data_IF_645827681677
#
_entry.id   IF_645827681677
#
_cell.length_a   1.000
_cell.length_b   1.000
_cell.length_c   1.000
_cell.angle_alpha   90.00
_cell.angle_beta   90.00
_cell.angle_gamma   90.00
#
_symmetry.space_group_name_H-M   'P 1'
#
loop_
_entity.id
_entity.type
_entity.pdbx_description
1 polymer ?
#
# COMPACT_ATOMS: atom_id res chain seq x y z
N UNK A 1 -13.68 -10.12 16.82
CA UNK A 1 -12.13 -9.73 17.48
C UNK A 1 -11.69 -10.92 16.69
N UNK A 2 -10.79 -10.38 15.53
CA UNK A 2 -9.84 -10.49 14.63
C UNK A 2 -8.18 -10.30 14.74
N UNK A 3 -7.50 -10.48 15.37
CA UNK A 3 -6.57 -10.44 16.01
C UNK A 3 -5.33 -10.94 14.75
N UNK A 4 -5.25 -9.47 13.63
CA UNK A 4 -4.45 -9.81 12.49
C UNK A 4 -3.18 -10.13 13.42
N UNK A 5 -2.15 -10.60 12.63
CA UNK A 5 -0.55 -10.80 12.80
C UNK A 5 0.34 -9.53 12.47
N UNK A 6 0.04 -8.52 13.28
CA UNK A 6 0.59 -7.21 12.57
C UNK A 6 1.05 -6.26 14.38
N UNK A 7 2.61 -7.18 14.45
CA UNK A 7 3.16 -6.59 15.39
C UNK A 7 3.64 -5.01 15.59
N UNK A 8 3.83 -5.10 14.63
CA UNK A 8 4.97 -3.22 14.74
C UNK A 8 4.26 -2.49 13.44
N UNK A 9 4.25 -2.65 12.56
CA UNK A 9 3.57 -2.12 10.89
C UNK A 9 2.27 -1.42 11.35
N UNK A 10 1.09 -2.27 12.58
CA UNK A 10 0.19 -0.80 13.16
C UNK A 10 -0.41 -0.68 14.06
N UNK A 11 1.32 0.03 14.51
CA UNK A 11 1.35 0.97 15.47
C UNK A 11 0.63 2.30 15.00
N UNK A 12 -0.37 2.78 15.84
CA UNK A 12 -0.68 4.29 15.00
C UNK A 12 -1.28 4.38 14.04
N UNK A 13 -2.21 2.68 13.66
CA UNK A 13 -2.88 2.88 12.67
C UNK A 13 -3.93 3.46 12.61
N UNK A 14 -4.77 3.78 13.31
CA UNK A 14 -5.97 4.11 13.36
C UNK A 14 -5.39 5.83 13.22
N UNK A 15 -4.94 6.56 14.38
CA UNK A 15 -4.37 7.61 14.32
C UNK A 15 -3.98 8.15 13.03
N UNK A 16 -3.10 7.36 11.90
CA UNK A 16 -2.64 7.76 10.87
C UNK A 16 -3.61 7.73 9.79
N UNK A 17 -4.82 6.30 9.69
CA UNK A 17 -5.50 6.43 8.99
C UNK A 17 -6.81 7.49 8.98
N UNK A 18 -7.23 8.43 10.21
CA UNK A 18 -7.86 9.24 10.23
C UNK A 18 -7.21 10.81 9.51
N UNK A 19 -6.06 10.57 10.18
CA UNK A 19 -5.06 11.70 9.42
C UNK A 19 -5.16 12.18 7.96
N UNK A 20 -4.82 10.55 7.21
CA UNK A 20 -4.93 10.30 5.88
C UNK A 20 -6.32 10.22 4.92
N UNK A 21 -7.28 10.07 5.80
CA UNK A 21 -8.82 10.51 5.50
C UNK A 21 -8.94 12.06 5.52
N UNK A 22 -8.64 12.45 6.44
CA UNK A 22 -9.13 13.80 6.96
C UNK A 22 -8.21 15.07 5.79
N UNK A 23 -7.25 14.33 5.11
CA UNK A 23 -6.46 14.90 4.11
C UNK A 23 -6.70 14.67 2.65
N UNK A 24 -7.18 13.97 2.46
CA UNK A 24 -7.84 13.22 0.95
C UNK A 24 -9.58 13.51 0.60
N UNK A 25 -10.14 13.56 2.08
CA UNK A 25 -11.43 14.07 1.79
C UNK A 25 -11.77 15.25 3.18
N UNK A 26 -11.14 16.64 2.69
CA UNK A 26 -11.64 17.36 3.49
C UNK A 26 -13.30 18.27 3.97
N UNK A 27 -14.11 17.96 2.61
CA UNK A 27 -15.57 17.79 2.51
C UNK A 27 -15.99 17.34 3.37
N UNK A 28 -15.29 16.41 4.83
CA UNK A 28 -16.16 15.00 5.18
C UNK A 28 -15.42 15.29 6.63
N UNK A 29 -16.00 16.45 7.39
CA UNK A 29 -15.86 16.12 8.94
C UNK A 29 -16.02 15.07 9.19
N UNK A 30 -15.44 13.69 9.59
CA UNK A 30 -15.85 12.75 10.37
C UNK A 30 -16.03 13.52 11.73
N UNK A 31 -17.27 13.67 12.33
CA UNK A 31 -17.47 13.49 13.57
C UNK A 31 -17.15 12.78 14.37
N UNK A 32 -16.44 12.93 15.93
CA UNK A 32 -15.46 12.40 16.53
C UNK A 32 -16.44 11.55 17.27
N UNK A 33 -17.78 10.97 16.91
CA UNK A 33 -18.48 9.64 16.88
C UNK A 33 -18.46 8.97 15.79
N UNK A 34 -18.23 9.55 14.64
CA UNK A 34 -18.58 8.39 13.32
C UNK A 34 -17.34 7.59 13.55
N UNK A 35 -17.73 6.00 13.77
CA UNK A 35 -17.27 4.77 13.73
C UNK A 35 -16.99 4.63 12.19
N UNK A 36 -15.50 4.65 12.06
CA UNK A 36 -14.96 4.35 10.34
C UNK A 36 -15.29 2.94 10.38
N UNK A 37 -15.59 2.17 9.68
CA UNK A 37 -15.51 0.88 9.30
C UNK A 37 -14.51 0.35 8.57
N UNK A 38 -13.56 -0.38 8.71
CA UNK A 38 -12.37 -0.66 8.12
C UNK A 38 -12.28 -2.29 7.52
N UNK A 39 -12.71 -2.36 6.48
CA UNK A 39 -12.64 -3.91 6.08
C UNK A 39 -10.95 -4.30 5.06
N UNK A 40 -10.46 -5.37 5.63
CA UNK A 40 -9.36 -6.03 5.26
C UNK A 40 -9.57 -7.12 4.12
N UNK A 41 -8.59 -6.66 2.96
CA UNK A 41 -8.75 -8.32 2.01
C UNK A 41 -7.43 -8.88 2.09
N UNK A 42 -7.23 -10.27 1.38
CA UNK A 42 -5.89 -10.80 1.23
C UNK A 42 -5.05 -10.81 -0.07
N UNK A 43 -5.90 -10.68 -1.16
CA UNK A 43 -5.69 -10.10 -2.13
C UNK A 43 -6.55 -8.99 -3.05
N UNK A 44 -5.72 -8.45 -4.15
CA UNK A 44 -6.60 -7.72 -5.33
C UNK A 44 -6.03 -8.07 -6.10
N UNK A 45 -6.80 -8.04 -7.71
CA UNK A 45 -6.19 -8.42 -8.94
C UNK A 45 -6.04 -7.32 -9.65
N UNK A 46 -5.21 -6.88 -10.19
CA UNK A 46 -4.96 -5.19 -11.15
C UNK A 46 -4.70 -6.26 -12.97
N UNK A 47 -4.90 -5.00 -13.33
CA UNK A 47 -4.75 -4.65 -14.89
C UNK A 47 -3.54 -3.63 -15.40
N UNK A 48 -2.45 -3.98 -16.25
CA UNK A 48 -1.51 -3.30 -16.54
C UNK A 48 -0.85 -3.53 -17.78
N UNK A 49 -0.53 -2.07 -18.02
CA UNK A 49 0.07 -2.49 -19.64
C UNK A 49 1.78 -2.37 -19.63
N UNK A 50 2.47 -3.55 -19.85
CA UNK A 50 3.61 -3.50 -20.07
C UNK A 50 4.18 -2.62 -20.92
N UNK A 51 4.99 -2.02 -20.77
CA UNK A 51 6.42 -1.26 -22.00
C UNK A 51 6.85 -2.24 -23.33
N UNK A 52 6.79 -3.60 -22.66
CA UNK A 52 7.85 -4.58 -23.47
C UNK A 52 6.55 -5.06 -24.78
N UNK A 53 5.32 -5.27 -24.29
CA UNK A 53 4.74 -6.01 -24.88
C UNK A 53 3.36 -5.47 -25.56
N UNK A 54 3.18 -4.36 -24.90
CA UNK A 54 2.03 -3.23 -25.42
C UNK A 54 0.62 -3.93 -24.88
N UNK A 55 0.55 -5.19 -24.22
CA UNK A 55 -0.52 -6.41 -23.95
C UNK A 55 -1.42 -5.97 -22.49
N UNK A 56 -2.80 -5.63 -22.72
CA UNK A 56 -3.28 -5.83 -21.20
C UNK A 56 -2.88 -7.15 -20.30
N UNK A 57 -1.94 -7.03 -19.16
CA UNK A 57 -1.80 -8.36 -18.57
C UNK A 57 -2.53 -7.84 -17.53
N UNK A 58 -3.17 -8.84 -16.61
CA UNK A 58 -3.23 -9.39 -14.94
C UNK A 58 -2.49 -9.78 -14.28
N UNK A 59 -1.97 -8.94 -12.99
CA UNK A 59 -1.12 -9.71 -12.38
C UNK A 59 -2.20 -9.79 -10.34
N UNK A 60 -2.31 -10.85 -9.41
CA UNK A 60 -2.74 -10.76 -8.65
C UNK A 60 -1.55 -10.50 -7.00
N UNK A 61 -1.63 -9.12 -7.07
CA UNK A 61 -1.27 -8.87 -5.40
C UNK A 61 -1.56 -9.41 -4.09
N UNK A 62 -1.13 -10.38 -3.18
CA UNK A 62 -1.37 -10.59 -2.14
C UNK A 62 -0.67 -10.10 -0.61
N UNK A 63 -1.38 -9.76 0.25
CA UNK A 63 -0.89 -9.74 1.59
C UNK A 63 -1.32 -10.54 2.47
N UNK A 64 -0.36 -11.90 2.41
CA UNK A 64 -0.87 -13.28 3.73
C UNK A 64 -0.20 -12.34 4.71
N UNK A 65 -0.23 -12.65 5.90
CA UNK A 65 0.39 -12.66 7.10
C UNK A 65 0.98 -13.82 7.55
N UNK A 66 0.29 -14.89 7.24
CA UNK A 66 0.81 -16.39 7.58
C UNK A 66 0.87 -17.12 6.55
N UNK A 67 1.99 -16.67 5.75
CA UNK A 67 2.56 -18.17 4.50
C UNK A 67 3.46 -18.63 4.92
N UNK A 68 2.60 -20.08 5.25
CA UNK A 68 3.77 -20.90 5.71
C UNK A 68 4.20 -20.43 6.92
N UNK A 69 3.67 -20.04 7.78
CA UNK A 69 4.01 -19.48 9.10
C UNK A 69 5.08 -18.45 9.49
N UNK A 70 4.99 -17.57 7.97
CA UNK A 70 6.13 -16.30 8.37
C UNK A 70 5.32 -15.40 7.12
N UNK A 71 5.17 -13.76 7.84
CA UNK A 71 4.86 -12.96 6.74
C UNK A 71 4.85 -13.14 5.17
N UNK A 72 4.21 -12.80 4.18
CA UNK A 72 4.75 -12.28 2.85
C UNK A 72 3.62 -11.47 2.45
N UNK A 73 4.01 -10.15 1.98
CA UNK A 73 3.93 -9.55 1.48
C UNK A 73 4.59 -8.92 -0.11
N UNK A 74 3.72 -9.03 -0.73
CA UNK A 74 3.96 -8.77 -2.46
C UNK A 74 4.72 -7.37 -2.36
N UNK A 75 5.85 -7.29 -3.39
CA UNK A 75 6.20 -5.73 -4.00
C UNK A 75 5.45 -5.87 -4.72
N UNK A 76 4.99 -4.65 -5.26
CA UNK A 76 4.40 -3.73 -6.28
C UNK A 76 4.87 -2.34 -6.86
N UNK A 77 4.25 -1.94 -8.35
CA UNK A 77 4.80 -0.73 -9.13
C UNK A 77 3.83 -0.03 -8.18
N UNK A 78 4.23 1.97 -8.06
CA UNK A 78 3.24 2.26 -7.85
C UNK A 78 3.31 3.99 -8.35
N UNK A 79 2.96 4.68 -8.95
CA UNK A 79 2.91 5.58 -9.67
C UNK A 79 2.28 6.89 -8.62
N UNK A 80 2.60 8.21 -8.25
CA UNK A 80 2.06 8.97 -7.64
C UNK A 80 2.47 10.38 -8.70
N UNK A 81 1.32 11.39 -9.00
CA UNK A 81 1.63 12.41 -9.83
C UNK A 81 2.80 13.07 -10.00
N UNK A 82 3.72 12.74 -9.37
CA UNK A 82 5.29 13.42 -9.20
C UNK A 82 6.36 12.87 -8.89
N UNK A 83 6.25 11.80 -8.98
CA UNK A 83 7.28 10.62 -9.09
C UNK A 83 7.72 9.91 -10.56
N UNK A 84 8.78 9.69 -10.27
CA UNK A 84 9.25 7.73 -11.15
C UNK A 84 8.92 7.14 -10.62
N UNK A 85 8.39 6.40 -11.44
CA UNK A 85 8.19 4.72 -11.01
C UNK A 85 8.48 4.19 -9.65
N UNK A 86 7.93 4.06 -8.24
CA UNK A 86 8.37 3.52 -7.43
C UNK A 86 7.82 2.05 -7.19
N UNK A 87 8.52 1.81 -5.97
CA UNK A 87 8.71 0.24 -5.69
C UNK A 87 7.73 0.08 -3.63
N UNK A 88 6.96 -0.67 -3.41
CA UNK A 88 6.86 -0.73 -2.32
C UNK A 88 6.50 -2.31 -2.22
N UNK A 89 6.27 -2.44 -0.50
CA UNK A 89 5.81 -3.99 -0.16
C UNK A 89 4.35 -3.50 0.23
N UNK A 90 3.45 -4.16 -0.59
CA UNK A 90 2.05 -4.47 -0.02
C UNK A 90 2.18 -4.93 1.40
N UNK A 91 1.60 -4.22 2.70
CA UNK A 91 1.71 -4.83 4.20
C UNK A 91 0.08 -5.26 3.90
N UNK A 92 -1.31 -4.44 3.56
CA UNK A 92 -2.75 -4.66 3.47
C UNK A 92 -3.38 -3.95 2.58
N UNK A 93 -4.20 -4.59 2.02
CA UNK A 93 -5.79 -4.05 1.29
C UNK A 93 -6.79 -4.02 2.14
N UNK A 94 -7.63 -2.64 2.00
CA UNK A 94 -8.52 -2.07 2.77
C UNK A 94 -9.38 -1.38 1.97
N UNK A 95 -10.74 -1.67 2.70
CA UNK A 95 -11.60 -0.69 2.07
C UNK A 95 -12.44 -0.34 3.15
N UNK A 96 -12.35 1.09 3.69
CA UNK A 96 -12.91 2.24 4.40
C UNK A 96 -14.26 2.49 4.17
N UNK A 97 -15.28 2.62 5.08
CA UNK A 97 -16.48 2.76 5.08
C UNK A 97 -16.95 3.89 5.95
N UNK A 98 -16.84 5.43 5.43
CA UNK A 98 -17.45 6.13 7.13
C UNK A 98 -18.97 6.28 6.55
N UNK A 99 -19.62 6.35 7.85
CA UNK A 99 -21.21 6.20 8.14
C UNK A 99 -21.43 7.34 6.77
N UNK A 100 -22.98 6.82 6.17
CA UNK A 100 -23.31 8.03 5.00
C UNK A 100 -22.61 8.50 4.16
N UNK A 101 -21.37 7.71 3.53
CA UNK A 101 -20.60 8.10 2.92
C UNK A 101 -20.17 7.15 1.75
N UNK A 102 -19.05 7.25 1.16
CA UNK A 102 -18.19 6.76 -0.55
C UNK A 102 -17.47 5.53 0.63
N UNK A 103 -17.09 4.66 -0.05
CA UNK A 103 -16.28 3.60 0.10
C UNK A 103 -14.86 4.23 -0.69
N UNK A 104 -13.52 3.56 0.04
CA UNK A 104 -12.44 4.43 -0.13
C UNK A 104 -11.42 2.51 -0.18
N UNK A 105 -11.12 2.59 -1.16
CA UNK A 105 -9.99 1.37 -1.14
C UNK A 105 -8.84 1.55 -1.56
N UNK A 106 -8.23 1.30 -0.26
CA UNK A 106 -6.68 1.81 0.10
C UNK A 106 -5.72 0.62 0.33
N UNK A 107 -3.77 0.72 -0.06
CA UNK A 107 -3.31 0.36 0.13
C UNK A 107 -2.84 1.10 1.17
N UNK A 108 -1.75 -0.25 2.31
CA UNK A 108 -0.77 0.00 3.55
C UNK A 108 -0.11 -0.42 2.89
N UNK A 109 1.17 0.48 3.04
CA UNK A 109 2.37 0.03 2.48
C UNK A 109 3.92 0.44 3.03
N UNK A 110 4.74 -0.48 2.80
CA UNK A 110 5.90 0.28 2.80
C UNK A 110 7.05 0.75 2.02
N UNK A 111 7.46 1.81 1.63
CA UNK A 111 7.64 2.15 0.26
C UNK A 111 9.55 1.75 0.91
N UNK A 112 10.65 2.02 -0.24
CA UNK A 112 11.98 1.80 -0.46
C UNK A 112 12.01 3.25 -0.59
N UNK A 113 13.20 3.47 -0.22
CA UNK A 113 14.45 4.51 -0.11
C UNK A 113 15.53 4.27 -0.61
N UNK A 114 16.27 5.12 -1.93
CA UNK A 114 17.74 4.68 -2.05
C UNK A 114 18.57 4.52 -1.08
N UNK A 115 19.20 3.12 -1.10
CA UNK A 115 20.34 2.87 -0.22
C UNK A 115 21.38 3.25 -0.05
N UNK A 116 22.25 4.00 0.72
CA UNK A 116 23.25 4.53 0.68
C UNK A 116 25.03 3.38 0.50
N UNK A 117 24.07 2.24 0.54
CA UNK A 117 25.15 0.87 0.30
C UNK A 117 25.44 0.91 -0.88
N UNK A 118 26.63 0.24 -1.89
CA UNK A 118 27.17 0.11 -2.99
C UNK A 118 27.39 -1.26 -3.29
N UNK A 119 26.45 -1.67 -4.47
CA UNK A 119 27.09 -3.27 -4.42
C UNK A 119 28.73 -3.27 -5.32
N UNK A 120 28.90 -4.46 -5.19
CA UNK A 120 30.53 -4.60 -5.65
C UNK A 120 30.43 -4.80 -7.02
N UNK A 121 29.13 -5.21 -8.08
CA UNK A 121 28.77 -4.97 -9.90
C UNK A 121 27.72 -3.97 -9.19
N UNK A 122 28.26 -3.15 -10.48
CA UNK A 122 27.18 -2.03 -11.21
C UNK A 122 26.98 -2.14 -12.03
N UNK A 123 25.21 -2.57 -12.49
CA UNK A 123 24.90 -2.42 -13.78
C UNK A 123 24.30 -1.05 -14.11
N UNK A 124 24.35 -0.62 -15.50
CA UNK A 124 23.57 0.60 -16.02
C UNK A 124 21.98 0.74 -15.44
N UNK A 125 21.56 1.46 -14.86
CA UNK A 125 20.16 1.80 -14.02
C UNK A 125 19.98 0.50 -12.96
N UNK A 126 21.31 -0.04 -12.40
CA UNK A 126 20.63 -0.19 -11.51
C UNK A 126 20.39 0.62 -9.64
N UNK A 127 19.81 0.33 -9.76
CA UNK A 127 18.64 1.41 -7.87
C UNK A 127 18.98 0.47 -7.11
N UNK A 128 20.10 0.53 -5.93
CA UNK A 128 19.83 -0.66 -4.39
C UNK A 128 18.91 0.75 -4.05
N UNK A 129 17.81 0.17 -3.19
CA UNK A 129 16.75 0.46 -2.53
C UNK A 129 17.14 -0.32 -1.43
N UNK A 130 16.15 0.15 0.12
CA UNK A 130 16.18 -0.31 1.57
C UNK A 130 15.04 -0.04 2.19
N UNK A 131 14.28 -1.16 2.55
CA UNK A 131 12.94 -0.55 3.27
C UNK A 131 12.81 0.51 4.26
N UNK A 132 11.88 1.19 3.73
CA UNK A 132 11.43 2.57 4.93
C UNK A 132 10.35 1.67 5.96
N UNK A 133 10.93 2.03 7.46
CA UNK A 133 10.44 1.14 8.58
C UNK A 133 9.04 1.78 8.52
N UNK A 134 8.41 2.88 7.94
CA UNK A 134 7.19 3.78 8.61
C UNK A 134 6.65 3.53 7.30
N UNK A 135 5.31 2.61 7.91
CA UNK A 135 4.19 2.29 6.82
C UNK A 135 3.12 4.04 6.32
N UNK A 136 2.63 3.63 5.16
CA UNK A 136 1.96 4.99 5.09
C UNK A 136 1.25 4.48 3.90
N UNK A 137 -0.23 5.16 3.88
CA UNK A 137 -1.33 4.88 3.35
C UNK A 137 -1.48 5.65 1.81
N UNK A 138 -1.74 4.57 0.80
CA UNK A 138 -1.90 4.94 -0.69
C UNK A 138 -3.32 5.06 -1.30
N UNK A 139 -4.02 5.65 -2.14
CA UNK A 139 -5.33 4.91 -2.80
C UNK A 139 -4.91 3.45 -3.58
N UNK A 140 -6.06 2.78 -3.43
CA UNK A 140 -5.70 1.68 -4.51
C UNK A 140 -5.22 1.77 -5.84
N UNK A 141 -6.16 3.00 -6.50
CA UNK A 141 -5.61 3.41 -8.04
C UNK A 141 -4.03 4.17 -8.10
N UNK A 142 -3.85 3.90 -7.59
CA UNK A 142 -1.83 4.67 -7.15
C UNK A 142 -0.93 3.20 -7.72
N UNK A 143 -1.57 2.27 -7.16
CA UNK A 143 -1.05 0.92 -8.03
C UNK A 143 -1.30 0.60 -9.66
N UNK A 144 0.10 0.78 -9.77
CA UNK A 144 0.21 0.52 -11.51
C UNK A 144 -0.75 0.15 -12.28
N UNK A 145 -1.35 0.72 -13.48
CA UNK A 145 -2.04 0.44 -14.46
C UNK A 145 -0.91 0.84 -15.79
#
# INVERSE_FOLDING_TARGET
MSRVAGGEAFNGFDTALCAFLAIHHPERVIASEDTVMVQSFRAVQIEFQPTVNWSLQRDILRCNPKFHGRPRYDCFLYNTESELLSFAFLIGLLCCTIPGGPKFDLVFVCHFKNSKWKPRIFWRGCRVVEECRRPEFLPLEHVAR
#
